data_IF_362598990306
#
_entry.id   IF_362598990306
#
_cell.length_a   1.000
_cell.length_b   1.000
_cell.length_c   1.000
_cell.angle_alpha   90.00
_cell.angle_beta   90.00
_cell.angle_gamma   90.00
#
_symmetry.space_group_name_H-M   'P 1'
#
loop_
_entity.id
_entity.type
_entity.pdbx_description
1 polymer ?
#
# COMPACT_ATOMS: atom_id res chain seq x y z
N UNK A 1 -38.03 -38.40 -41.02
CA UNK A 1 -37.15 -37.63 -42.00
C UNK A 1 -38.13 -36.29 -41.62
N UNK A 2 -37.52 -35.51 -41.18
CA UNK A 2 -37.86 -34.40 -40.51
C UNK A 2 -37.72 -33.28 -41.67
N UNK A 3 -38.94 -31.89 -41.73
CA UNK A 3 -38.96 -31.09 -43.03
C UNK A 3 -37.61 -30.36 -42.43
N UNK A 4 -36.83 -29.58 -43.72
CA UNK A 4 -36.44 -28.12 -43.03
C UNK A 4 -36.92 -26.80 -43.60
N UNK A 5 -37.14 -26.35 -42.99
CA UNK A 5 -37.31 -24.94 -42.89
C UNK A 5 -36.89 -23.97 -43.16
N UNK A 6 -36.06 -23.25 -44.31
CA UNK A 6 -35.36 -22.16 -44.69
C UNK A 6 -36.43 -20.81 -44.28
N UNK A 7 -36.69 -19.98 -43.71
CA UNK A 7 -36.28 -18.54 -43.42
C UNK A 7 -36.14 -17.75 -42.69
N UNK A 8 -35.17 -16.71 -42.22
CA UNK A 8 -35.61 -15.04 -42.16
C UNK A 8 -34.35 -14.31 -42.36
N UNK A 9 -34.11 -13.31 -43.10
CA UNK A 9 -33.42 -12.44 -43.92
C UNK A 9 -33.41 -11.24 -42.49
N UNK A 10 -32.01 -10.85 -42.51
CA UNK A 10 -31.76 -8.79 -42.31
C UNK A 10 -31.81 -8.28 -40.72
N UNK A 11 -30.58 -7.85 -40.67
CA UNK A 11 -31.03 -6.17 -40.87
C UNK A 11 -29.76 -5.63 -40.11
N UNK A 12 -29.05 -5.34 -41.26
CA UNK A 12 -27.74 -4.01 -41.27
C UNK A 12 -28.16 -2.95 -40.14
N UNK A 13 -27.75 -2.39 -39.27
CA UNK A 13 -27.81 -1.58 -38.13
C UNK A 13 -26.38 -0.53 -38.40
N UNK A 14 -26.81 0.40 -39.42
CA UNK A 14 -26.46 1.72 -39.40
C UNK A 14 -26.26 2.37 -37.89
N UNK A 15 -24.50 2.68 -37.56
CA UNK A 15 -24.82 3.59 -36.17
C UNK A 15 -25.02 5.28 -37.08
N UNK A 16 -25.60 5.80 -36.46
CA UNK A 16 -25.66 7.09 -37.04
C UNK A 16 -24.82 8.34 -36.22
N UNK A 17 -23.31 8.68 -36.82
CA UNK A 17 -22.75 9.67 -35.96
C UNK A 17 -23.43 11.01 -35.78
N UNK A 18 -23.52 11.29 -34.70
CA UNK A 18 -24.42 12.33 -33.66
C UNK A 18 -23.13 13.10 -33.55
N UNK A 19 -23.07 14.31 -34.12
CA UNK A 19 -22.51 15.64 -33.83
C UNK A 19 -22.60 16.25 -32.38
N UNK A 20 -21.70 16.84 -31.78
CA UNK A 20 -21.57 18.27 -31.26
C UNK A 20 -20.34 17.96 -30.17
N UNK A 21 -19.42 18.80 -29.97
CA UNK A 21 -18.93 20.07 -29.18
C UNK A 21 -17.94 21.17 -29.54
N UNK A 22 -17.87 21.57 -30.33
CA UNK A 22 -16.82 22.61 -30.28
C UNK A 22 -16.56 23.50 -29.00
N UNK A 23 -16.14 23.13 -28.61
CA UNK A 23 -15.81 24.52 -27.39
C UNK A 23 -15.09 26.08 -27.70
N UNK A 24 -15.32 26.70 -28.08
CA UNK A 24 -14.32 27.81 -28.37
C UNK A 24 -13.38 28.18 -27.30
N UNK A 25 -12.01 28.27 -27.56
CA UNK A 25 -11.01 28.44 -27.04
C UNK A 25 -10.75 30.12 -26.77
N UNK A 26 -10.47 30.72 -25.91
CA UNK A 26 -9.99 31.76 -25.99
C UNK A 26 -8.64 32.33 -25.89
N UNK A 27 -8.62 33.59 -27.02
CA UNK A 27 -7.09 33.26 -26.90
C UNK A 27 -6.10 33.91 -26.00
N UNK A 28 -5.38 33.85 -25.37
CA UNK A 28 -4.36 35.17 -24.00
C UNK A 28 -3.74 36.05 -25.25
N UNK A 29 -4.19 37.59 -24.48
CA UNK A 29 -3.95 38.54 -24.62
C UNK A 29 -2.13 38.89 -23.92
N UNK A 30 -1.29 39.09 -24.96
CA UNK A 30 -0.36 39.64 -24.11
C UNK A 30 -0.31 41.37 -23.98
N UNK A 31 0.54 41.88 -22.92
CA UNK A 31 0.85 42.90 -22.99
C UNK A 31 2.10 43.65 -21.61
N UNK A 32 3.13 43.49 -21.52
CA UNK A 32 3.75 44.25 -20.30
C UNK A 32 3.39 45.41 -20.01
N UNK A 33 4.10 45.65 -18.53
CA UNK A 33 4.76 47.11 -18.60
C UNK A 33 5.89 46.73 -17.36
N UNK A 34 6.77 46.85 -17.56
CA UNK A 34 8.09 47.44 -16.67
C UNK A 34 7.55 48.74 -16.19
N UNK A 35 8.26 48.67 -14.66
CA UNK A 35 8.55 50.50 -14.55
C UNK A 35 10.02 50.17 -13.20
N UNK A 36 10.77 50.60 -13.30
CA UNK A 36 11.80 50.45 -11.82
C UNK A 36 10.89 51.42 -10.46
N UNK A 37 11.83 50.92 -9.71
CA UNK A 37 12.67 52.02 -9.16
C UNK A 37 13.76 51.36 -7.73
N UNK A 38 14.83 51.10 -7.58
CA UNK A 38 16.09 51.74 -7.04
C UNK A 38 15.36 51.42 -5.12
N UNK A 39 16.13 50.54 -4.71
CA UNK A 39 17.52 51.07 -3.81
C UNK A 39 17.01 51.13 -1.98
N UNK A 40 17.81 50.52 -1.62
CA UNK A 40 18.25 51.24 0.10
C UNK A 40 17.44 50.69 0.85
N UNK A 41 18.26 50.07 2.27
CA UNK A 41 19.24 49.77 2.85
C UNK A 41 18.84 49.62 4.34
N UNK A 42 19.34 48.39 5.02
CA UNK A 42 19.26 47.93 6.85
C UNK A 42 20.02 49.23 7.45
N UNK A 43 19.46 49.25 9.03
CA UNK A 43 19.79 48.09 9.87
C UNK A 43 18.96 47.74 11.47
N UNK A 44 19.48 46.63 11.84
CA UNK A 44 19.02 46.01 12.97
C UNK A 44 18.05 46.50 13.88
N UNK A 45 17.48 45.29 14.52
CA UNK A 45 17.38 45.38 16.50
C UNK A 45 16.75 43.59 16.50
N UNK A 46 18.02 42.97 17.53
CA UNK A 46 17.74 41.96 18.15
C UNK A 46 17.17 42.39 19.60
N UNK A 47 16.01 41.40 20.25
CA UNK A 47 16.41 41.07 21.52
C UNK A 47 16.51 39.27 21.68
N UNK A 48 17.61 39.32 22.70
CA UNK A 48 17.74 37.75 23.61
C UNK A 48 17.11 38.26 24.65
N UNK A 49 16.58 37.17 25.04
CA UNK A 49 16.22 36.45 26.47
C UNK A 49 15.38 35.31 26.63
N UNK A 50 14.91 34.28 26.32
CA UNK A 50 14.60 33.41 27.94
C UNK A 50 13.48 33.65 28.40
N UNK A 51 12.85 32.56 28.96
CA UNK A 51 13.23 31.16 29.16
C UNK A 51 11.64 30.29 28.97
N UNK A 52 11.30 29.43 28.65
CA UNK A 52 10.71 28.46 29.14
C UNK A 52 9.86 26.88 28.63
N UNK A 53 9.91 25.79 28.56
CA UNK A 53 9.27 25.03 28.56
C UNK A 53 7.49 24.80 27.60
N UNK A 54 8.06 23.83 26.37
CA UNK A 54 7.17 23.06 25.97
C UNK A 54 7.68 21.79 25.58
N UNK A 55 7.60 20.81 26.03
CA UNK A 55 7.68 19.16 26.24
C UNK A 55 6.53 18.83 24.74
N UNK A 56 6.68 19.29 23.21
CA UNK A 56 6.22 18.90 22.37
C UNK A 56 7.15 17.68 21.62
N UNK A 57 6.64 16.35 22.30
CA UNK A 57 6.46 15.85 20.86
C UNK A 57 7.46 15.55 19.82
N UNK A 58 8.76 15.20 20.00
CA UNK A 58 9.07 14.08 19.16
C UNK A 58 8.24 12.52 18.70
N UNK A 59 7.18 12.94 17.55
CA UNK A 59 6.44 11.99 17.35
C UNK A 59 7.21 11.80 16.08
N UNK A 60 8.45 11.87 15.67
CA UNK A 60 9.00 11.55 14.48
C UNK A 60 9.86 10.35 14.88
N UNK A 61 9.90 9.63 13.70
CA UNK A 61 10.88 8.41 13.95
C UNK A 61 10.60 7.02 14.57
N UNK A 62 8.92 6.34 13.88
CA UNK A 62 9.25 4.75 14.54
C UNK A 62 9.77 4.40 13.19
N UNK A 63 11.33 4.38 12.92
CA UNK A 63 11.85 3.50 12.11
C UNK A 63 11.71 1.91 12.78
N UNK A 64 11.06 1.05 11.99
CA UNK A 64 11.38 -0.19 11.70
C UNK A 64 12.27 -1.03 13.28
N UNK A 65 12.99 -0.58 14.11
CA UNK A 65 13.21 -1.46 15.00
C UNK A 65 12.17 -1.62 16.45
N UNK A 66 11.01 -0.90 16.28
CA UNK A 66 10.12 -0.97 16.76
C UNK A 66 8.94 -2.28 16.77
N UNK A 67 9.31 -3.22 15.79
CA UNK A 67 8.74 -4.86 15.39
C UNK A 67 9.06 -5.63 16.37
N UNK A 68 10.17 -5.63 16.72
CA UNK A 68 10.68 -6.61 17.68
C UNK A 68 10.17 -6.70 18.99
N UNK A 69 9.78 -5.75 19.68
CA UNK A 69 9.66 -4.87 20.65
C UNK A 69 8.16 -5.43 20.84
N UNK A 70 6.86 -5.41 19.96
CA UNK A 70 5.61 -5.97 19.81
C UNK A 70 5.34 -6.91 20.28
N UNK A 71 4.40 -6.91 21.03
CA UNK A 71 3.27 -8.53 21.50
C UNK A 71 2.07 -8.33 20.65
N UNK A 72 2.09 -9.69 20.09
CA UNK A 72 0.34 -9.87 19.02
C UNK A 72 -0.15 -10.19 19.70
N UNK A 73 -1.68 -10.44 19.76
CA UNK A 73 -2.52 -11.00 20.64
C UNK A 73 -3.21 -11.98 20.10
N UNK A 74 -3.75 -12.41 20.25
CA UNK A 74 -4.83 -14.00 19.81
C UNK A 74 -5.76 -13.26 18.88
N UNK A 75 -6.28 -13.58 17.56
CA UNK A 75 -7.01 -12.97 16.40
C UNK A 75 -6.10 -11.80 15.91
N UNK A 76 -4.99 -11.41 16.16
CA UNK A 76 -4.40 -10.69 15.13
C UNK A 76 -4.02 -11.14 13.78
N UNK A 77 -4.39 -10.58 12.74
CA UNK A 77 -3.57 -10.80 11.49
C UNK A 77 -2.15 -10.42 11.58
N UNK A 78 -1.38 -11.11 11.12
CA UNK A 78 0.01 -10.95 10.80
C UNK A 78 0.36 -11.45 9.12
N UNK A 79 1.78 -10.70 8.72
CA UNK A 79 2.60 -11.79 7.83
C UNK A 79 3.32 -12.03 8.50
N UNK A 80 3.56 -13.59 8.01
CA UNK A 80 4.29 -14.70 8.63
C UNK A 80 5.06 -15.37 7.47
N UNK A 81 6.32 -15.31 8.40
CA UNK A 81 7.17 -15.85 7.56
C UNK A 81 7.76 -17.34 7.62
N UNK A 82 6.92 -17.99 7.09
CA UNK A 82 6.81 -19.40 6.98
C UNK A 82 7.85 -20.54 5.83
N UNK A 83 8.74 -21.98 6.17
CA UNK A 83 9.76 -22.29 5.91
C UNK A 83 9.04 -23.81 5.36
N UNK A 84 8.84 -23.71 4.17
CA UNK A 84 8.39 -25.16 3.10
C UNK A 84 9.60 -26.10 3.97
N UNK A 85 8.75 -27.16 3.22
CA UNK A 85 9.84 -28.83 3.39
C UNK A 85 11.07 -28.12 2.33
N UNK A 86 11.26 -27.72 1.30
CA UNK A 86 12.12 -27.05 0.53
C UNK A 86 12.87 -26.47 1.02
N UNK A 87 13.03 -25.53 1.92
CA UNK A 87 14.02 -25.09 2.54
C UNK A 87 13.59 -23.37 2.38
N UNK A 88 12.67 -23.23 1.77
CA UNK A 88 12.14 -21.67 0.92
C UNK A 88 11.17 -21.20 2.08
N UNK A 89 11.70 -20.02 2.34
CA UNK A 89 10.61 -19.27 2.85
C UNK A 89 9.41 -18.31 2.02
N UNK A 90 8.12 -17.94 3.01
CA UNK A 90 7.34 -17.34 1.99
C UNK A 90 7.04 -16.85 3.02
N UNK A 91 6.28 -15.38 2.47
CA UNK A 91 5.41 -14.63 3.80
C UNK A 91 3.80 -14.55 3.10
N UNK A 92 3.06 -15.59 4.48
CA UNK A 92 1.46 -15.71 4.33
C UNK A 92 0.88 -14.86 5.25
N UNK A 93 -0.49 -14.65 4.87
CA UNK A 93 -1.27 -13.94 5.83
C UNK A 93 -1.68 -15.26 6.74
N UNK A 94 -1.18 -14.91 8.10
CA UNK A 94 -1.73 -15.58 9.17
C UNK A 94 -2.49 -14.95 10.67
N UNK A 95 -3.57 -15.72 11.48
CA UNK A 95 -3.96 -15.04 11.99
C UNK A 95 -2.97 -16.03 13.77
N UNK A 96 -3.20 -15.10 14.79
CA UNK A 96 -2.66 -15.24 15.74
C UNK A 96 -3.12 -16.32 16.57
N UNK A 97 -2.77 -17.62 17.17
CA UNK A 97 -3.21 -18.66 18.10
C UNK A 97 -3.31 -17.96 19.23
N UNK A 98 -1.81 -18.07 19.24
CA UNK A 98 -1.90 -18.14 20.95
C UNK A 98 0.11 -17.41 21.08
N UNK A 99 0.43 -16.88 22.08
CA UNK A 99 1.89 -17.13 22.70
C UNK A 99 2.06 -17.89 23.43
N UNK A 100 3.58 -18.50 22.96
CA UNK A 100 3.85 -19.49 24.38
C UNK A 100 5.22 -19.31 24.80
N UNK A 101 5.21 -18.85 26.03
CA UNK A 101 5.90 -18.06 26.94
C UNK A 101 7.58 -18.80 26.98
N UNK A 102 6.77 -20.20 27.17
CA UNK A 102 7.88 -20.93 27.41
C UNK A 102 8.90 -21.44 26.56
N UNK A 103 8.75 -20.59 25.40
CA UNK A 103 9.38 -21.12 23.85
C UNK A 103 9.90 -19.52 23.36
N UNK A 104 9.36 -18.96 23.93
CA UNK A 104 8.94 -16.92 23.77
C UNK A 104 8.58 -17.20 22.07
N UNK A 105 7.69 -17.92 21.63
CA UNK A 105 7.09 -18.56 20.10
C UNK A 105 5.78 -18.27 19.95
N UNK A 106 5.45 -17.82 18.57
CA UNK A 106 4.04 -17.95 18.47
C UNK A 106 3.35 -18.71 17.61
N UNK A 107 2.09 -19.00 18.30
CA UNK A 107 1.14 -20.28 17.06
C UNK A 107 0.50 -19.41 16.38
N UNK A 108 1.02 -20.04 15.11
CA UNK A 108 -0.11 -18.81 13.81
C UNK A 108 -0.72 -19.41 12.95
N UNK A 109 -1.99 -19.37 12.58
CA UNK A 109 -2.78 -20.23 11.13
C UNK A 109 -2.61 -19.69 10.17
N UNK A 110 -2.28 -20.61 8.72
CA UNK A 110 -2.39 -19.81 7.45
C UNK A 110 -4.06 -19.46 7.27
N UNK A 111 -4.12 -18.15 6.97
CA UNK A 111 -5.79 -18.15 6.37
C UNK A 111 -6.27 -18.86 4.89
N UNK A 112 -5.06 -19.49 3.99
CA UNK A 112 -5.55 -20.05 2.89
C UNK A 112 -6.19 -21.69 3.30
N UNK A 113 -5.48 -22.09 4.43
CA UNK A 113 -5.89 -23.46 5.06
C UNK A 113 -7.29 -23.47 5.39
N UNK A 114 -8.23 -24.26 4.31
CA UNK A 114 -9.63 -24.15 4.33
C UNK A 114 -10.04 -24.75 5.47
N UNK A 115 -11.37 -24.56 5.70
CA UNK A 115 -11.87 -25.39 6.70
C UNK A 115 -11.62 -26.97 6.93
N UNK A 116 -11.01 -27.53 7.51
CA UNK A 116 -10.01 -29.04 7.60
C UNK A 116 -8.72 -29.17 7.65
N UNK A 117 -7.84 -28.53 7.05
CA UNK A 117 -6.85 -28.25 7.24
C UNK A 117 -6.11 -27.36 7.82
N UNK A 118 -5.70 -27.29 9.26
CA UNK A 118 -5.31 -26.35 10.20
C UNK A 118 -4.09 -25.82 9.73
N UNK A 119 -3.76 -25.29 9.02
CA UNK A 119 -2.42 -25.32 8.52
C UNK A 119 -1.29 -24.46 10.01
N UNK A 120 -1.06 -25.07 10.77
CA UNK A 120 -0.32 -24.18 12.12
C UNK A 120 0.84 -24.28 12.08
N UNK A 121 1.42 -23.21 12.45
CA UNK A 121 3.36 -22.89 12.62
C UNK A 121 3.52 -22.46 13.79
N UNK A 122 4.87 -22.94 14.18
CA UNK A 122 5.37 -22.34 15.51
C UNK A 122 6.78 -21.15 14.34
N UNK A 123 6.28 -20.01 15.14
CA UNK A 123 7.06 -18.98 14.72
C UNK A 123 7.88 -18.28 15.75
N UNK A 124 9.34 -17.31 15.72
CA UNK A 124 9.81 -16.69 16.86
C UNK A 124 8.93 -15.20 16.33
N UNK A 125 9.25 -14.12 17.22
CA UNK A 125 8.63 -12.86 16.82
C UNK A 125 9.45 -11.95 15.65
N UNK A 126 10.55 -12.40 15.45
CA UNK A 126 11.29 -12.05 14.50
C UNK A 126 10.29 -12.34 12.88
N UNK A 127 9.45 -13.62 12.55
CA UNK A 127 8.92 -13.93 11.96
C UNK A 127 7.68 -13.00 11.44
N UNK A 128 7.15 -12.09 12.33
CA UNK A 128 5.85 -11.88 12.16
C UNK A 128 6.12 -10.38 12.10
N UNK A 129 4.94 -9.82 11.42
CA UNK A 129 4.85 -8.27 11.15
C UNK A 129 3.37 -8.41 11.16
N UNK A 130 3.05 -7.32 12.14
CA UNK A 130 1.80 -6.76 12.42
C UNK A 130 0.85 -6.11 11.03
N UNK A 131 -0.22 -6.43 10.47
CA UNK A 131 -0.80 -6.01 9.24
C UNK A 131 -1.39 -4.94 10.02
N UNK A 132 -1.72 -3.54 9.53
CA UNK A 132 -2.73 -2.69 9.20
C UNK A 132 -3.89 -3.20 9.74
N UNK A 133 -4.69 -2.55 10.84
CA UNK A 133 -5.92 -3.00 11.31
C UNK A 133 -6.98 -2.28 10.57
N UNK A 134 -6.93 -1.56 10.38
CA UNK A 134 -7.80 0.05 9.86
C UNK A 134 -7.01 0.64 8.35
N UNK A 135 -7.72 1.23 7.63
CA UNK A 135 -7.28 1.94 6.86
C UNK A 135 -7.71 3.55 7.40
N UNK A 136 -7.36 4.02 8.23
CA UNK A 136 -7.61 5.17 8.74
C UNK A 136 -6.52 5.63 8.77
N UNK A 137 -6.07 7.30 8.63
CA UNK A 137 -5.13 8.35 7.97
C UNK A 137 -4.87 8.78 9.47
N UNK A 138 -5.72 8.00 10.78
CA UNK A 138 -5.59 8.81 11.57
C UNK A 138 -4.71 7.52 12.69
N UNK A 139 -4.99 6.17 12.37
CA UNK A 139 -4.62 5.23 12.81
C UNK A 139 -2.47 4.61 12.45
N UNK A 140 -2.39 4.78 10.52
CA UNK A 140 -1.85 4.27 9.89
C UNK A 140 -1.05 5.53 9.55
N UNK A 141 0.40 5.18 9.28
CA UNK A 141 1.17 5.84 8.13
C UNK A 141 1.55 5.69 6.66
N UNK A 142 1.11 6.26 5.79
CA UNK A 142 1.54 5.90 4.47
C UNK A 142 2.96 5.68 3.89
N UNK A 143 3.41 4.40 3.59
CA UNK A 143 4.67 4.58 3.17
C UNK A 143 5.00 5.33 1.45
N UNK A 144 6.19 5.82 1.61
CA UNK A 144 6.42 6.54 0.49
C UNK A 144 6.95 6.02 -0.73
N UNK A 145 6.80 6.45 -1.89
CA UNK A 145 7.02 6.21 -3.17
C UNK A 145 8.50 5.53 -3.09
N UNK A 146 8.96 4.48 -3.49
CA UNK A 146 10.58 3.75 -3.94
C UNK A 146 11.01 3.14 -2.38
N UNK A 147 9.93 3.27 -1.59
CA UNK A 147 9.89 2.18 -0.74
C UNK A 147 9.70 0.40 -1.00
N UNK A 148 10.39 -0.46 -0.44
CA UNK A 148 10.71 -1.92 -0.84
C UNK A 148 9.63 -2.48 0.45
N UNK A 149 8.53 -3.29 0.21
CA UNK A 149 7.76 -3.61 1.05
C UNK A 149 7.38 -5.10 0.52
N UNK A 150 6.56 -5.77 1.36
CA UNK A 150 5.97 -7.27 1.55
C UNK A 150 4.49 -6.68 0.70
N UNK A 151 3.74 -7.13 -0.01
CA UNK A 151 2.34 -7.09 -0.53
C UNK A 151 1.46 -8.33 -1.19
N UNK A 152 0.28 -8.40 -0.43
CA UNK A 152 -0.27 -9.21 -1.05
C UNK A 152 -0.36 -9.32 -2.51
N UNK A 153 -0.12 -10.31 -3.46
CA UNK A 153 -0.13 -10.21 -4.78
C UNK A 153 -2.28 -10.47 -4.78
N UNK A 154 -2.03 -9.22 -5.98
CA UNK A 154 -3.58 -9.65 -6.00
C UNK A 154 -4.36 -10.97 -6.48
N UNK A 155 -5.36 -11.03 -5.81
CA UNK A 155 -5.99 -12.38 -6.01
C UNK A 155 -5.20 -13.51 -5.12
N UNK A 156 -4.51 -13.72 -4.51
CA UNK A 156 -3.44 -14.23 -3.65
C UNK A 156 -4.07 -14.24 -2.12
N UNK A 157 -3.22 -14.89 -1.35
CA UNK A 157 -3.13 -14.16 0.29
C UNK A 157 -1.41 -14.78 0.88
N UNK A 158 -1.05 -14.46 -0.27
CA UNK A 158 0.50 -14.63 -0.18
C UNK A 158 1.29 -13.47 -0.05
N UNK A 159 2.36 -13.02 0.62
CA UNK A 159 3.31 -11.58 0.21
C UNK A 159 4.22 -12.01 -0.34
N UNK A 160 4.43 -11.02 -1.54
CA UNK A 160 5.58 -10.71 -2.24
C UNK A 160 6.68 -9.44 -1.89
N UNK A 161 7.81 -9.43 -2.37
CA UNK A 161 8.61 -8.60 -2.65
C UNK A 161 8.20 -7.55 -3.28
N UNK A 162 7.91 -5.79 -3.63
CA UNK A 162 7.36 -5.32 -3.94
C UNK A 162 7.95 -3.78 -3.87
N UNK A 163 8.13 -3.04 -5.05
CA UNK A 163 8.46 -1.74 -4.34
C UNK A 163 6.85 -0.39 -4.83
N UNK A 164 6.62 0.43 -4.21
CA UNK A 164 6.20 1.53 -3.97
C UNK A 164 6.56 2.35 -5.09
N UNK A 165 5.39 2.38 -6.22
CA UNK A 165 5.26 3.12 -7.27
C UNK A 165 4.85 4.53 -7.30
N UNK A 166 3.48 4.06 -6.21
CA UNK A 166 2.58 5.45 -5.49
C UNK A 166 2.20 5.50 -4.39
N UNK A 167 2.48 6.14 -3.35
CA UNK A 167 1.24 5.99 -2.04
C UNK A 167 0.15 5.91 -2.21
N UNK A 168 -0.68 5.33 -0.87
CA UNK A 168 -2.04 4.63 -1.10
C UNK A 168 -2.71 6.06 -1.05
N UNK A 169 -3.42 6.53 -1.70
CA UNK A 169 -4.63 7.30 -2.43
C UNK A 169 -5.19 7.71 -0.89
N UNK A 170 -5.07 9.07 -0.40
CA UNK A 170 -6.06 9.63 0.89
C UNK A 170 -7.45 10.00 0.33
N UNK A 171 -8.43 9.47 0.96
CA UNK A 171 -9.78 9.73 0.69
C UNK A 171 -10.72 11.01 1.77
N UNK A 172 -11.20 11.72 1.04
CA UNK A 172 -12.20 12.61 2.03
C UNK A 172 -12.68 11.72 3.05
N UNK A 173 -13.09 10.49 3.41
CA UNK A 173 -13.71 10.37 4.75
C UNK A 173 -12.45 10.32 5.23
N UNK A 174 -11.37 10.28 5.08
CA UNK A 174 -10.10 10.07 6.30
C UNK A 174 -9.67 8.17 5.67
N UNK A 175 -9.49 7.68 5.25
CA UNK A 175 -9.15 6.34 4.79
C UNK A 175 -7.83 6.51 3.30
N UNK A 176 -6.90 5.30 3.91
CA UNK A 176 -6.25 5.35 2.80
C UNK A 176 -7.36 4.18 1.59
N UNK A 177 -6.79 4.27 0.31
CA UNK A 177 -7.10 3.47 -0.64
C UNK A 177 -6.02 2.75 -1.12
N UNK A 178 -5.99 2.46 -2.45
CA UNK A 178 -4.51 1.62 -3.08
C UNK A 178 -3.46 1.74 -3.06
N UNK A 179 -2.60 1.17 -2.88
CA UNK A 179 -0.98 1.53 -3.26
C UNK A 179 -1.48 0.99 -4.81
N UNK A 180 -0.25 1.61 -5.65
CA UNK A 180 0.46 1.30 -6.76
C UNK A 180 1.77 0.60 -6.72
N UNK A 181 1.86 -0.63 -7.14
CA UNK A 181 2.75 -1.09 -6.21
C UNK A 181 3.68 -1.90 -7.75
N UNK A 182 5.24 -2.17 -8.09
CA UNK A 182 5.31 -3.23 -9.19
C UNK A 182 6.40 -4.27 -7.96
N UNK A 183 5.94 -5.57 -8.85
CA UNK A 183 6.37 -7.03 -7.79
C UNK A 183 7.46 -7.51 -8.55
N UNK A 184 8.68 -8.12 -7.70
CA UNK A 184 9.82 -8.08 -8.41
C UNK A 184 9.36 -9.46 -9.02
N UNK A 185 8.17 -10.07 -8.76
CA UNK A 185 8.54 -11.33 -9.90
C UNK A 185 7.53 -11.17 -11.51
N UNK A 186 6.91 -10.56 -11.27
CA UNK A 186 5.89 -9.66 -12.77
C UNK A 186 7.07 -9.52 -13.92
N UNK A 187 8.34 -9.68 -13.88
CA UNK A 187 9.46 -9.00 -14.97
C UNK A 187 9.30 -9.81 -15.84
N UNK A 188 9.03 -8.80 -17.16
CA UNK A 188 8.88 -9.25 -18.27
C UNK A 188 9.95 -8.74 -19.28
N UNK A 189 9.90 -9.02 -20.66
CA UNK A 189 10.52 -8.15 -21.80
C UNK A 189 9.60 -6.93 -21.85
N UNK A 190 9.49 -5.66 -20.91
CA UNK A 190 8.57 -4.53 -21.02
C UNK A 190 9.00 -3.97 -19.84
N UNK A 191 9.12 -4.21 -18.94
CA UNK A 191 9.18 -3.50 -17.53
C UNK A 191 8.27 -4.17 -16.63
N UNK A 192 8.10 -3.58 -15.26
CA UNK A 192 7.05 -4.85 -14.02
C UNK A 192 6.02 -3.79 -14.26
N UNK A 193 4.72 -4.54 -14.56
CA UNK A 193 3.34 -4.16 -14.24
C UNK A 193 3.04 -3.45 -13.30
N UNK A 194 2.21 -2.29 -13.14
CA UNK A 194 2.14 -1.67 -11.70
C UNK A 194 0.45 -2.60 -11.47
N UNK A 195 0.52 -2.68 -10.39
CA UNK A 195 -0.34 -3.43 -9.76
C UNK A 195 -1.06 -2.44 -8.66
N UNK A 196 -2.60 -2.34 -8.27
CA UNK A 196 -3.20 -1.70 -6.93
C UNK A 196 -3.06 -2.95 -5.86
N UNK A 197 -3.05 -2.63 -4.90
CA UNK A 197 -2.74 -3.31 -3.71
C UNK A 197 -3.47 -2.42 -2.35
N UNK A 198 -4.28 -2.92 -1.42
CA UNK A 198 -4.83 -2.25 -0.50
C UNK A 198 -3.97 -2.03 0.48
N UNK A 199 -4.22 -0.75 1.20
CA UNK A 199 -3.47 -0.68 2.11
C UNK A 199 -3.13 -1.38 3.07
N UNK A 200 -4.41 -2.49 3.77
CA UNK A 200 -3.97 -3.37 4.66
C UNK A 200 -2.94 -4.47 4.41
N UNK A 201 -3.05 -4.42 2.92
CA UNK A 201 -1.98 -6.25 2.17
C UNK A 201 -0.58 -5.26 2.67
N UNK A 202 -0.22 -4.02 2.41
CA UNK A 202 1.28 -3.74 2.29
C UNK A 202 1.80 -3.30 3.94
N UNK A 203 2.70 -3.87 3.77
CA UNK A 203 3.66 -3.74 5.56
C UNK A 203 4.87 -3.29 4.89
N UNK A 204 6.01 -2.93 5.43
CA UNK A 204 7.09 -2.58 5.15
C UNK A 204 8.29 -4.32 5.47
N UNK A 205 9.01 -3.62 4.19
CA UNK A 205 9.98 -5.02 4.07
C UNK A 205 10.73 -5.39 4.99
N UNK A 206 10.94 -6.48 5.45
CA UNK A 206 11.77 -7.22 6.46
C UNK A 206 12.69 -8.20 6.50
N UNK A 207 14.14 -7.73 6.43
CA UNK A 207 14.55 -8.97 6.30
C UNK A 207 14.94 -10.04 7.54
N UNK A 208 14.42 -11.00 7.08
CA UNK A 208 15.20 -12.31 7.96
C UNK A 208 16.45 -12.62 8.02
N UNK A 209 17.15 -12.77 8.95
CA UNK A 209 18.42 -13.16 8.76
C UNK A 209 18.96 -14.74 9.63
#
# INVERSE_FOLDING_TARGET
MFHAHTIVTGSTEEVPLSSSLVARIPRPRPHVNSHDAASAEAPRKMPRTALLDNSTSSAGRRSSSDQSARNFSAGESVAACVTSSEGTNRWIVATVVQYMPEREMYQVRDEEAGEGDTQVYTLTPGHLVALPKSNSTREQNNLPPGSIVLAVYPGTTTFYKATIVSSARRYKSGDYGDYTLEFEDDGDVGGLPQRPVEFRHVVPYVSIS
#
